data_IF_157307624140
#
_entry.id   IF_157307624140
#
_cell.length_a   1.000
_cell.length_b   1.000
_cell.length_c   1.000
_cell.angle_alpha   90.00
_cell.angle_beta   90.00
_cell.angle_gamma   90.00
#
_symmetry.space_group_name_H-M   'P 1'
#
loop_
_entity.id
_entity.type
_entity.pdbx_description
1 polymer ?
#
# COMPACT_ATOMS: atom_id res chain seq x y z
N UNK A 1 -0.89 28.42 -6.06
CA UNK A 1 0.25 27.76 -5.68
C UNK A 1 -0.71 26.38 -5.21
N UNK A 2 -0.29 25.14 -5.62
CA UNK A 2 -1.35 24.06 -5.52
C UNK A 2 -0.66 24.06 -3.32
N UNK A 3 -2.15 23.81 -2.77
CA UNK A 3 -1.65 23.65 -1.04
C UNK A 3 -0.97 21.97 -0.72
N UNK A 4 0.40 22.28 -0.91
CA UNK A 4 1.03 20.91 -0.21
C UNK A 4 1.01 21.00 1.62
N UNK A 5 0.64 19.72 1.76
CA UNK A 5 0.89 19.05 3.39
C UNK A 5 2.03 18.38 3.58
N UNK A 6 3.10 19.30 4.38
CA UNK A 6 4.28 17.97 4.52
C UNK A 6 3.08 17.24 5.54
N UNK A 7 3.66 15.93 5.41
CA UNK A 7 3.25 15.22 6.47
C UNK A 7 4.52 14.11 7.68
N UNK A 8 4.19 14.24 8.99
CA UNK A 8 5.24 13.67 9.56
C UNK A 8 4.42 13.04 9.89
N UNK A 9 4.36 11.48 9.49
CA UNK A 9 3.66 10.29 9.69
C UNK A 9 4.92 9.45 9.50
N UNK A 10 4.69 7.95 10.88
CA UNK A 10 5.68 7.02 11.16
C UNK A 10 5.94 6.36 9.38
N UNK A 11 6.60 5.84 9.23
CA UNK A 11 6.80 5.13 7.90
C UNK A 11 5.64 3.66 8.24
N UNK A 12 5.31 2.99 6.97
CA UNK A 12 4.29 1.98 7.00
C UNK A 12 4.68 1.07 5.69
N UNK A 13 4.79 -0.37 6.16
CA UNK A 13 5.39 -1.40 5.51
C UNK A 13 4.72 -2.25 4.37
N UNK A 14 4.76 -2.24 3.06
CA UNK A 14 4.27 -2.85 1.97
C UNK A 14 4.71 -4.36 2.20
N UNK A 15 4.16 -5.44 2.37
CA UNK A 15 4.35 -6.77 2.30
C UNK A 15 3.96 -7.70 1.21
N UNK A 16 4.45 -8.17 0.51
CA UNK A 16 4.20 -8.80 -0.59
C UNK A 16 4.24 -10.19 -0.71
N UNK A 17 3.89 -10.79 -1.25
CA UNK A 17 3.91 -12.58 -1.51
C UNK A 17 3.52 -12.86 -2.92
N UNK A 18 4.96 -12.85 -3.69
CA UNK A 18 4.13 -13.36 -5.11
C UNK A 18 3.98 -15.08 -5.06
N UNK A 19 2.42 -15.00 -5.76
CA UNK A 19 1.84 -16.40 -5.36
C UNK A 19 2.08 -17.05 -6.64
N UNK A 20 1.98 -17.14 -7.54
CA UNK A 20 2.16 -17.52 -9.02
C UNK A 20 3.02 -16.38 -9.72
N UNK A 21 3.77 -17.20 -10.69
CA UNK A 21 4.38 -16.43 -12.06
C UNK A 21 4.22 -17.11 -13.63
N UNK A 22 3.65 -18.32 -13.31
CA UNK A 22 3.02 -18.93 -14.40
C UNK A 22 1.56 -19.28 -14.74
N UNK A 23 0.79 -18.89 -16.09
CA UNK A 23 -0.48 -18.22 -15.37
C UNK A 23 -1.56 -19.85 -15.19
N UNK A 24 -2.52 -19.62 -15.01
CA UNK A 24 -3.58 -19.82 -14.75
C UNK A 24 -3.52 -21.27 -13.69
N UNK A 25 -4.18 -21.07 -12.81
CA UNK A 25 -4.99 -22.42 -11.56
C UNK A 25 -6.12 -21.14 -11.06
N UNK A 26 -7.27 -20.80 -12.02
CA UNK A 26 -8.48 -20.08 -11.71
C UNK A 26 -9.47 -20.77 -10.73
N UNK A 27 -8.83 -21.47 -10.35
CA UNK A 27 -10.43 -22.77 -9.77
C UNK A 27 -10.32 -23.31 -8.23
N UNK A 28 -9.17 -22.54 -7.19
CA UNK A 28 -9.96 -23.26 -5.57
C UNK A 28 -9.66 -22.09 -4.69
N UNK A 29 -9.95 -20.67 -4.85
CA UNK A 29 -9.76 -19.46 -4.36
C UNK A 29 -11.01 -19.07 -3.54
N UNK A 30 -11.94 -19.22 -3.67
CA UNK A 30 -13.38 -18.78 -4.03
C UNK A 30 -14.32 -19.22 -3.39
N UNK A 31 -13.92 -19.65 -2.35
CA UNK A 31 -14.89 -20.40 -1.11
C UNK A 31 -14.70 -20.47 0.22
N UNK A 32 -13.69 -19.42 0.93
CA UNK A 32 -13.86 -19.65 2.64
C UNK A 32 -13.25 -18.52 3.21
N UNK A 33 -14.10 -17.31 3.38
CA UNK A 33 -13.64 -16.03 4.12
C UNK A 33 -14.69 -15.15 4.69
N UNK A 34 -15.13 -16.42 5.88
CA UNK A 34 -15.42 -15.12 7.17
C UNK A 34 -14.93 -15.65 8.05
N UNK A 35 -13.64 -14.55 8.64
CA UNK A 35 -13.04 -14.38 9.76
C UNK A 35 -11.76 -14.78 10.08
N UNK A 36 -10.91 -13.81 10.74
CA UNK A 36 -9.29 -13.60 10.70
C UNK A 36 -8.35 -14.13 9.69
N UNK A 37 -8.67 -13.05 8.30
CA UNK A 37 -7.53 -13.97 6.90
C UNK A 37 -5.84 -13.97 7.38
N UNK A 38 -5.07 -13.03 8.22
CA UNK A 38 -3.76 -13.67 8.14
C UNK A 38 -2.85 -14.57 8.33
N UNK A 39 -3.37 -14.72 9.45
CA UNK A 39 -3.19 -15.98 10.45
C UNK A 39 -3.46 -17.61 9.84
N UNK A 40 -3.88 -17.76 9.54
CA UNK A 40 -4.46 -19.15 8.58
C UNK A 40 -4.40 -19.28 7.25
N UNK A 41 -4.28 -18.34 6.36
CA UNK A 41 -3.88 -17.94 5.36
C UNK A 41 -2.21 -18.17 4.96
N UNK A 42 -1.48 -18.06 5.72
CA UNK A 42 -0.27 -17.93 5.90
C UNK A 42 0.82 -19.45 5.91
N UNK A 43 -0.04 -20.41 6.59
CA UNK A 43 0.82 -22.03 7.03
C UNK A 43 0.29 -22.93 6.23
N UNK A 44 -0.53 -23.04 4.96
CA UNK A 44 -0.99 -23.94 4.04
C UNK A 44 -1.47 -23.62 2.79
N UNK A 45 -1.48 -22.20 2.45
CA UNK A 45 -1.74 -22.19 0.96
C UNK A 45 -0.48 -21.12 0.14
N UNK A 46 -0.19 -20.52 1.15
CA UNK A 46 0.92 -19.74 0.47
C UNK A 46 2.61 -20.60 -0.03
N UNK A 47 2.90 -21.22 0.63
CA UNK A 47 4.23 -22.38 0.84
C UNK A 47 3.63 -23.02 -0.90
N UNK A 48 2.44 -23.77 -0.78
CA UNK A 48 2.42 -24.71 -2.24
C UNK A 48 2.28 -23.64 -3.54
N UNK A 49 2.11 -22.65 -3.70
CA UNK A 49 2.44 -21.60 -4.76
C UNK A 49 3.41 -20.37 -4.95
N UNK A 50 3.92 -20.68 -4.24
CA UNK A 50 4.92 -19.58 -3.73
C UNK A 50 5.84 -20.52 -4.86
N UNK A 51 6.32 -18.93 -5.75
CA UNK A 51 7.08 -18.99 -6.83
C UNK A 51 8.57 -19.18 -6.52
N UNK A 52 9.28 -20.51 -6.71
CA UNK A 52 10.45 -20.66 -6.12
C UNK A 52 11.43 -19.77 -7.55
N UNK A 53 11.08 -18.94 -8.08
CA UNK A 53 11.98 -18.00 -9.12
C UNK A 53 12.07 -16.87 -8.33
N UNK A 54 12.90 -16.94 -7.67
CA UNK A 54 13.64 -15.49 -7.09
C UNK A 54 13.89 -14.54 -7.81
N UNK A 55 14.14 -14.93 -8.87
CA UNK A 55 14.81 -13.88 -10.36
C UNK A 55 13.39 -12.87 -10.74
N UNK A 56 12.40 -13.74 -10.54
CA UNK A 56 10.82 -13.32 -11.20
C UNK A 56 10.43 -12.30 -10.16
N UNK A 57 10.67 -12.40 -8.60
CA UNK A 57 10.21 -11.80 -7.67
C UNK A 57 10.98 -10.54 -7.66
N UNK A 58 12.68 -10.74 -7.81
CA UNK A 58 13.44 -9.36 -7.49
C UNK A 58 12.94 -8.81 -8.80
N UNK A 59 12.86 -9.30 -9.69
CA UNK A 59 12.55 -8.33 -11.33
C UNK A 59 11.31 -7.55 -11.03
N UNK A 60 9.94 -8.06 -10.80
CA UNK A 60 8.65 -7.53 -9.86
C UNK A 60 9.08 -6.77 -8.86
N UNK A 61 9.64 -6.99 -7.94
CA UNK A 61 10.08 -5.93 -6.64
C UNK A 61 10.52 -4.70 -6.86
N UNK A 62 11.74 -4.68 -7.86
CA UNK A 62 12.30 -3.53 -8.88
C UNK A 62 11.99 -2.91 -9.48
N UNK A 63 10.43 -3.82 -10.26
CA UNK A 63 9.63 -2.78 -10.83
C UNK A 63 8.76 -2.12 -9.96
N UNK A 64 8.19 -2.31 -8.88
CA UNK A 64 7.49 -2.02 -7.93
C UNK A 64 7.97 -0.77 -7.12
N UNK A 65 9.23 -1.00 -6.43
CA UNK A 65 9.76 -0.23 -5.80
C UNK A 65 10.45 1.49 -6.87
N UNK A 66 10.32 1.07 -8.14
CA UNK A 66 10.54 2.57 -9.16
C UNK A 66 8.96 3.04 -9.58
N UNK A 67 8.13 1.86 -9.84
CA UNK A 67 6.81 2.58 -10.78
C UNK A 67 5.56 3.33 -9.14
N UNK A 68 5.78 2.61 -7.95
CA UNK A 68 4.80 2.75 -6.77
C UNK A 68 4.90 4.23 -6.77
N UNK A 69 6.12 4.65 -6.29
CA UNK A 69 6.40 6.28 -6.00
C UNK A 69 5.55 6.68 -6.86
N UNK A 70 5.89 6.74 -8.18
CA UNK A 70 5.53 7.78 -9.39
C UNK A 70 3.80 7.55 -9.86
N UNK A 71 3.51 6.13 -9.30
CA UNK A 71 1.56 6.08 -8.97
C UNK A 71 0.70 6.90 -8.34
N UNK A 72 2.19 7.15 -7.07
CA UNK A 72 1.72 7.68 -6.12
C UNK A 72 1.70 9.32 -6.04
N UNK A 73 2.66 9.71 -6.72
CA UNK A 73 2.69 10.85 -7.26
C UNK A 73 1.57 11.83 -8.50
N UNK A 74 1.17 10.76 -9.12
CA UNK A 74 -0.11 10.89 -9.86
C UNK A 74 -1.23 11.27 -9.43
N UNK A 75 -1.19 10.78 -8.36
CA UNK A 75 -2.41 11.01 -7.27
C UNK A 75 -2.57 11.93 -6.01
N UNK A 76 -1.18 12.82 -6.46
CA UNK A 76 -1.12 13.76 -5.17
C UNK A 76 -0.13 13.63 -4.17
N UNK A 77 0.41 12.44 -4.29
CA UNK A 77 0.70 11.82 -2.79
C UNK A 77 2.37 11.69 -3.86
N UNK A 78 3.36 12.71 -2.71
CA UNK A 78 4.66 12.05 -2.26
C UNK A 78 4.90 11.25 -1.76
N UNK A 79 5.38 10.02 -1.93
CA UNK A 79 6.06 8.97 -1.24
C UNK A 79 7.29 8.35 -1.50
N UNK A 80 8.06 7.94 -0.96
CA UNK A 80 9.25 7.27 -1.06
C UNK A 80 8.86 5.71 -0.45
N UNK A 81 9.82 4.54 -1.28
CA UNK A 81 9.29 3.58 -0.93
C UNK A 81 10.52 2.95 -1.38
N UNK A 82 11.49 1.95 -0.55
CA UNK A 82 12.60 1.30 -0.29
C UNK A 82 12.01 -0.31 -0.28
N UNK A 83 12.84 -0.50 -1.31
CA UNK A 83 13.11 -2.34 -0.40
C UNK A 83 13.51 -2.79 0.47
N UNK A 84 13.27 -3.45 2.21
CA UNK A 84 13.74 -3.56 2.64
C UNK A 84 14.23 -5.21 3.42
N UNK A 85 13.17 -5.79 2.95
CA UNK A 85 13.36 -7.37 2.53
C UNK A 85 13.47 -8.00 1.48
N UNK A 86 13.91 -9.38 0.79
CA UNK A 86 13.64 -9.76 0.05
C UNK A 86 14.57 -11.38 0.31
N UNK A 87 13.18 -12.14 0.21
CA UNK A 87 13.34 -13.50 0.54
C UNK A 87 12.36 -14.30 -0.45
N UNK A 88 13.14 -14.97 -1.46
CA UNK A 88 12.51 -16.11 -2.20
C UNK A 88 11.16 -15.08 -3.10
N UNK A 89 10.12 -15.74 -2.67
CA UNK A 89 8.61 -15.15 -2.74
C UNK A 89 8.45 -13.76 -2.14
N UNK A 90 8.53 -13.56 -1.15
CA UNK A 90 8.06 -12.74 -0.08
C UNK A 90 9.61 -11.31 0.43
N UNK A 91 8.63 -10.25 -0.19
CA UNK A 91 9.35 -8.61 -0.52
C UNK A 91 8.74 -7.79 0.39
N UNK A 92 9.62 -7.14 1.29
CA UNK A 92 8.99 -6.16 2.43
C UNK A 92 9.55 -4.86 1.70
N UNK A 93 8.76 -3.80 1.51
CA UNK A 93 8.61 -2.35 0.96
C UNK A 93 8.67 -1.12 2.58
N UNK A 94 9.50 -0.96 2.88
CA UNK A 94 9.08 0.66 3.90
C UNK A 94 8.90 1.94 2.97
N UNK A 95 7.75 2.16 3.14
CA UNK A 95 7.36 3.82 2.02
C UNK A 95 7.06 4.60 3.47
N UNK A 96 7.41 5.52 3.11
CA UNK A 96 7.01 7.16 3.64
C UNK A 96 6.64 7.97 2.63
N UNK A 97 5.22 8.25 3.54
CA UNK A 97 4.36 9.67 3.04
C UNK A 97 5.26 10.98 3.17
N UNK A 98 5.68 11.57 2.62
CA UNK A 98 6.46 13.05 2.59
C UNK A 98 5.57 14.34 2.63
N UNK A 99 4.79 14.16 1.69
CA UNK A 99 3.66 14.88 1.04
C UNK A 99 2.39 14.90 0.69
N UNK A 100 1.08 15.51 0.85
CA UNK A 100 0.11 15.53 0.21
C UNK A 100 -0.07 16.55 -0.79
N UNK A 101 -0.13 17.08 -1.72
CA UNK A 101 -0.82 17.56 -2.68
C UNK A 101 -2.81 17.79 -2.96
N UNK A 102 -3.02 18.48 -2.03
CA UNK A 102 -4.05 18.66 -2.30
C UNK A 102 -5.55 18.26 -3.24
N UNK A 103 -4.93 19.58 -3.90
CA UNK A 103 -6.12 19.97 -5.00
C UNK A 103 -6.21 18.54 -6.00
N UNK A 104 -4.77 18.10 -6.26
CA UNK A 104 -4.71 16.87 -7.34
C UNK A 104 -5.60 15.58 -6.85
N UNK A 105 -5.23 15.47 -5.27
CA UNK A 105 -5.68 14.19 -4.56
C UNK A 105 -7.04 14.24 -4.89
N UNK A 106 -7.94 15.79 -4.51
CA UNK A 106 -9.42 15.69 -4.31
C UNK A 106 -9.90 15.65 -5.71
N UNK A 107 -9.28 16.44 -6.42
CA UNK A 107 -9.52 16.33 -7.80
C UNK A 107 -9.52 14.74 -8.75
N UNK A 108 -8.73 13.60 -8.19
CA UNK A 108 -8.45 12.63 -8.74
C UNK A 108 -9.81 11.48 -8.16
N UNK A 109 -10.04 12.46 -6.68
CA UNK A 109 -11.52 11.96 -5.67
C UNK A 109 -12.16 11.97 -5.92
N UNK A 110 -12.64 13.11 -6.25
CA UNK A 110 -13.69 13.67 -6.26
C UNK A 110 -14.20 14.74 -7.42
N UNK A 111 -13.57 14.75 -8.83
CA UNK A 111 -13.75 15.63 -9.41
C UNK A 111 -14.02 17.15 -9.19
N UNK A 112 -13.89 17.86 -10.56
CA UNK A 112 -13.42 19.21 -10.61
C UNK A 112 -14.42 20.22 -9.67
N UNK A 113 -15.77 19.72 -9.76
CA UNK A 113 -16.30 20.59 -9.43
C UNK A 113 -16.65 20.49 -7.58
N UNK A 114 -16.28 19.69 -6.61
CA UNK A 114 -15.99 19.52 -5.43
C UNK A 114 -14.10 19.30 -5.37
N UNK A 115 -13.41 19.71 -6.02
CA UNK A 115 -12.14 20.50 -6.24
C UNK A 115 -12.23 22.00 -5.74
N UNK A 116 -12.82 22.41 -6.79
CA UNK A 116 -13.51 24.05 -6.83
C UNK A 116 -13.88 24.60 -5.63
N UNK A 117 -14.98 23.52 -4.91
CA UNK A 117 -15.75 24.50 -3.74
C UNK A 117 -14.72 24.04 -2.58
N UNK A 118 -13.37 22.65 -2.77
CA UNK A 118 -12.78 22.62 -1.11
C UNK A 118 -11.49 23.67 -1.25
N UNK A 119 -11.04 23.77 -2.64
CA UNK A 119 -10.22 25.15 -2.44
C UNK A 119 -10.91 26.29 -2.42
N UNK A 120 -11.96 27.41 -2.85
CA UNK A 120 -12.31 28.20 -2.37
C UNK A 120 -13.10 27.93 -0.32
N UNK A 121 -13.39 26.79 0.17
CA UNK A 121 -13.28 26.82 1.33
C UNK A 121 -11.86 26.85 2.15
N UNK A 122 -10.42 26.31 1.09
CA UNK A 122 -9.65 26.90 1.99
C UNK A 122 -9.04 28.19 1.50
N UNK A 123 -9.38 28.96 0.62
CA UNK A 123 -8.68 30.58 0.84
C UNK A 123 -10.00 31.26 1.48
N UNK A 124 -10.99 30.53 1.71
CA UNK A 124 -11.73 31.55 2.88
C UNK A 124 -11.06 31.42 4.23
N UNK A 125 -10.84 30.13 4.42
CA UNK A 125 -10.03 29.87 5.73
C UNK A 125 -8.78 30.50 6.04
N UNK A 126 -7.86 30.82 4.76
CA UNK A 126 -6.48 31.38 5.09
C UNK A 126 -6.63 32.59 5.15
N UNK A 127 -7.73 33.44 4.31
CA UNK A 127 -8.23 35.00 4.20
C UNK A 127 -8.70 35.70 5.96
N UNK A 128 -9.74 34.15 6.38
CA UNK A 128 -9.72 34.91 7.71
C UNK A 128 -8.74 34.28 9.02
N UNK A 129 -7.67 33.99 8.26
CA UNK A 129 -6.13 33.65 9.67
C UNK A 129 -6.83 32.87 10.30
N UNK A 130 -7.81 30.97 10.10
CA UNK A 130 -8.02 30.36 11.07
C UNK A 130 -7.07 29.22 11.08
N UNK A 131 -6.21 29.94 11.35
CA UNK A 131 -5.04 28.91 11.41
C UNK A 131 -4.95 27.20 12.16
N UNK A 132 -6.03 27.18 13.13
CA UNK A 132 -6.48 25.97 13.66
C UNK A 132 -7.31 25.20 13.37
N UNK A 133 -8.08 26.27 12.49
CA UNK A 133 -9.40 25.06 11.68
C UNK A 133 -8.64 24.46 10.39
N UNK A 134 -7.22 25.29 9.90
CA UNK A 134 -6.61 24.57 8.93
C UNK A 134 -6.08 23.65 9.71
N UNK A 135 -5.24 23.33 10.19
CA UNK A 135 -4.61 22.48 11.19
C UNK A 135 -4.81 21.34 11.41
N UNK A 136 -6.44 21.77 11.74
CA UNK A 136 -7.90 20.49 12.30
C UNK A 136 -8.10 20.00 10.90
N UNK A 137 -7.82 20.92 10.14
CA UNK A 137 -8.17 19.88 8.38
C UNK A 137 -7.42 19.07 7.50
N UNK A 138 -5.97 19.69 8.18
CA UNK A 138 -4.95 19.09 7.50
C UNK A 138 -4.56 17.88 8.48
N UNK A 139 -4.92 17.84 9.41
CA UNK A 139 -4.90 16.49 10.32
C UNK A 139 -5.30 15.20 9.68
N UNK A 140 -7.11 15.79 9.49
CA UNK A 140 -8.11 14.98 9.60
C UNK A 140 -7.97 14.08 7.95
N UNK A 141 -7.55 15.35 7.30
CA UNK A 141 -7.51 14.80 5.70
C UNK A 141 -6.14 13.57 5.87
N UNK A 142 -4.78 14.10 6.39
CA UNK A 142 -3.38 13.21 6.44
C UNK A 142 -4.22 11.67 7.06
N UNK A 143 -5.07 11.51 8.25
CA UNK A 143 -5.42 10.45 8.69
C UNK A 143 -6.42 9.11 7.63
N UNK A 144 -7.15 10.18 7.18
CA UNK A 144 -7.88 9.74 5.90
C UNK A 144 -7.13 9.03 4.81
N UNK A 145 -6.45 9.91 4.39
CA UNK A 145 -5.58 9.25 3.21
C UNK A 145 -4.86 8.65 3.92
N UNK A 146 -3.97 8.41 5.20
CA UNK A 146 -3.21 7.23 5.36
C UNK A 146 -3.67 6.13 5.05
N UNK A 147 -4.67 5.66 5.78
CA UNK A 147 -6.43 4.76 5.92
C UNK A 147 -6.39 4.07 4.55
N UNK A 148 -7.00 5.08 3.98
CA UNK A 148 -7.12 4.77 2.51
C UNK A 148 -6.00 4.50 1.39
N UNK A 149 -4.99 4.97 1.67
CA UNK A 149 -3.95 4.39 1.39
C UNK A 149 -3.66 2.93 1.04
N UNK A 150 -3.24 2.62 2.30
CA UNK A 150 -3.03 1.52 3.04
C UNK A 150 -4.02 0.53 2.30
N UNK A 151 -5.05 0.63 2.45
CA UNK A 151 -6.64 -0.02 2.13
C UNK A 151 -6.44 0.02 0.25
N UNK A 152 -6.61 0.88 -0.34
CA UNK A 152 -5.83 1.01 -1.42
C UNK A 152 -4.44 0.00 -2.34
N UNK A 153 -4.09 0.01 -1.57
CA UNK A 153 -2.50 -1.00 -1.67
C UNK A 153 -2.54 -2.18 -1.51
N UNK A 154 -3.80 -2.53 -0.56
CA UNK A 154 -3.83 -3.90 -0.48
C UNK A 154 -4.83 -4.46 -1.73
N UNK A 155 -5.45 -3.92 -1.89
CA UNK A 155 -6.73 -3.87 -2.77
C UNK A 155 -5.86 -3.80 -4.12
N UNK A 156 -5.79 -2.36 -4.58
CA UNK A 156 -5.70 -2.02 -6.33
C UNK A 156 -4.20 -2.54 -6.33
N UNK A 157 -3.04 -3.03 -6.20
CA UNK A 157 -2.08 -3.59 -5.83
C UNK A 157 -2.23 -4.83 -6.53
N UNK A 158 -2.67 -6.01 -5.82
CA UNK A 158 -2.89 -7.15 -6.49
C UNK A 158 -4.31 -7.26 -7.80
N UNK A 159 -4.80 -6.23 -7.88
CA UNK A 159 -6.11 -6.01 -8.70
C UNK A 159 -5.05 -6.15 -10.24
N UNK A 160 -3.61 -4.85 -10.26
CA UNK A 160 -3.57 -4.68 -11.17
C UNK A 160 -2.23 -5.46 -11.47
N UNK A 161 -1.60 -5.83 -10.32
CA UNK A 161 -0.58 -6.87 -11.13
C UNK A 161 -1.06 -8.41 -11.41
N UNK A 162 -2.22 -8.40 -11.17
CA UNK A 162 -3.34 -9.79 -11.86
C UNK A 162 -3.81 -9.82 -13.47
N UNK A 163 -3.89 -8.31 -13.34
CA UNK A 163 -4.15 -7.99 -15.23
C UNK A 163 -2.78 -8.18 -15.70
N UNK A 164 -1.37 -8.31 -15.21
CA UNK A 164 -0.50 -8.53 -15.40
C UNK A 164 -0.13 -9.73 -15.58
N UNK A 165 -0.93 -10.73 -15.04
CA UNK A 165 -0.78 -12.00 -14.81
C UNK A 165 -0.07 -12.84 -14.02
N UNK A 166 0.20 -11.86 -12.69
CA UNK A 166 1.30 -11.85 -11.49
C UNK A 166 -0.25 -12.48 -10.48
N UNK A 167 0.04 -13.31 -9.61
CA UNK A 167 -0.84 -13.41 -8.81
C UNK A 167 -0.08 -13.27 -7.34
N UNK A 168 -0.70 -11.81 -6.76
CA UNK A 168 0.27 -11.75 -5.54
C UNK A 168 -0.92 -11.12 -4.49
N UNK A 169 -0.38 -11.48 -2.87
CA UNK A 169 -1.02 -11.40 -1.97
C UNK A 169 0.04 -9.33 -1.48
N UNK A 170 -0.85 -8.47 -1.20
CA UNK A 170 -0.14 -7.57 -0.44
C UNK A 170 -0.94 -6.81 0.90
N UNK A 171 0.03 -7.02 2.59
CA UNK A 171 -0.47 -6.76 3.67
C UNK A 171 0.34 -5.62 3.97
N UNK A 172 -0.07 -4.29 4.43
CA UNK A 172 0.29 -3.41 4.81
C UNK A 172 -0.14 -3.31 6.38
N UNK A 173 0.82 -2.64 6.67
CA UNK A 173 1.28 -2.30 8.50
C UNK A 173 1.41 -1.28 8.95
N UNK A 174 1.82 -0.95 9.88
CA UNK A 174 2.16 0.27 10.67
C UNK A 174 3.68 -0.16 11.01
N UNK A 175 4.44 0.91 11.11
CA UNK A 175 5.84 0.70 11.91
C UNK A 175 5.40 -0.40 13.39
N UNK A 176 4.51 0.29 14.01
CA UNK A 176 4.07 -0.88 15.20
C UNK A 176 3.74 -2.26 14.92
N UNK A 177 3.23 -2.57 14.41
CA UNK A 177 2.41 -3.62 13.79
C UNK A 177 3.76 -4.92 12.82
N UNK A 178 4.08 -3.95 11.96
CA UNK A 178 5.42 -4.68 10.99
C UNK A 178 6.16 -5.61 11.67
N UNK A 179 7.37 -5.23 12.95
CA UNK A 179 8.27 -6.12 13.40
C UNK A 179 7.36 -8.00 13.69
N UNK A 180 6.25 -7.73 14.44
CA UNK A 180 5.35 -8.79 14.96
C UNK A 180 4.57 -9.42 13.57
N UNK A 181 4.32 -9.03 12.68
CA UNK A 181 3.83 -9.48 11.71
C UNK A 181 4.85 -9.81 10.56
N UNK A 182 6.20 -9.64 10.87
CA UNK A 182 7.36 -9.79 9.96
C UNK A 182 8.21 -11.45 10.70
N UNK A 183 7.83 -11.07 11.83
CA UNK A 183 8.42 -12.54 11.90
C UNK A 183 7.38 -13.53 12.37
N UNK A 184 6.30 -13.39 12.55
CA UNK A 184 5.12 -14.31 12.14
C UNK A 184 5.47 -15.33 10.89
N UNK A 185 5.35 -14.49 9.94
CA UNK A 185 5.48 -14.84 8.71
C UNK A 185 6.73 -15.49 8.30
N UNK A 186 7.91 -14.72 8.93
CA UNK A 186 9.33 -16.09 8.56
C UNK A 186 9.08 -17.00 9.56
N UNK A 187 8.74 -17.08 10.80
CA UNK A 187 8.49 -18.33 11.23
C UNK A 187 7.55 -19.36 10.93
N UNK A 188 6.65 -18.65 10.18
CA UNK A 188 5.34 -19.49 9.10
C UNK A 188 6.45 -20.24 7.95
N UNK A 189 7.33 -20.02 7.64
CA UNK A 189 7.73 -20.33 6.06
C UNK A 189 9.36 -21.20 6.60
N UNK A 190 9.92 -20.95 7.44
CA UNK A 190 10.69 -21.91 8.26
C UNK A 190 9.89 -23.17 8.48
N UNK A 191 8.95 -23.72 8.94
CA UNK A 191 7.96 -24.20 9.71
C UNK A 191 8.49 -26.00 8.08
N UNK A 192 7.53 -25.05 7.30
CA UNK A 192 7.54 -25.99 5.92
C UNK A 192 8.88 -25.94 5.32
N UNK A 193 9.82 -25.50 5.40
CA UNK A 193 11.20 -26.13 4.69
C UNK A 193 11.58 -27.04 5.15
N UNK A 194 11.23 -27.37 6.77
CA UNK A 194 11.91 -28.17 7.54
C UNK A 194 10.95 -29.60 7.57
N UNK A 195 10.02 -30.06 6.94
CA UNK A 195 9.36 -31.23 6.11
C UNK A 195 9.40 -31.12 4.68
#
# INVERSE_FOLDING_TARGET
MATRIEVDVPPFYVNFFLLNAGGVVKAQIDTKLKCNPVARFLAGSIASLAVKDAAVTAKVATQLEAQLPQRMHEMGLGITCKKVFLHNSFVVFECQLEHITLPELILKAKGEAFAGHFQSLMDAIDAMELTEAKSNMHTKVTDKVCTALLEKLETKLPEKLGQQGLEVNVVTRTAADQAKFFFDCLNSLDEEIGK
#
